data_IF_366731701551
#
_entry.id   IF_366731701551
#
_cell.length_a   1.000
_cell.length_b   1.000
_cell.length_c   1.000
_cell.angle_alpha   90.00
_cell.angle_beta   90.00
_cell.angle_gamma   90.00
#
_symmetry.space_group_name_H-M   'P 1'
#
loop_
_entity.id
_entity.type
_entity.pdbx_description
1 polymer ?
#
# COMPACT_ATOMS: atom_id res chain seq x y z
N UNK A 1 16.72 -11.21 -10.81
CA UNK A 1 15.87 -10.32 -10.93
C UNK A 1 14.98 -10.84 -9.36
N UNK A 2 14.90 -10.18 -8.22
CA UNK A 2 14.16 -10.42 -6.98
C UNK A 2 12.48 -9.73 -7.29
N UNK A 3 11.55 -10.92 -7.95
CA UNK A 3 9.84 -10.25 -7.70
C UNK A 3 9.47 -9.72 -6.97
N UNK A 4 8.84 -8.46 -7.57
CA UNK A 4 7.72 -8.03 -6.60
C UNK A 4 6.96 -7.94 -5.81
N UNK A 5 6.16 -7.79 -4.62
CA UNK A 5 5.33 -8.35 -4.21
C UNK A 5 4.27 -6.52 -3.83
N UNK A 6 3.19 -6.24 -4.70
CA UNK A 6 2.48 -5.34 -4.10
C UNK A 6 1.31 -5.49 -2.89
N UNK A 7 1.56 -4.83 -1.83
CA UNK A 7 0.46 -4.77 -0.52
C UNK A 7 -0.34 -3.83 -0.92
N UNK A 8 -2.08 -3.45 -2.09
CA UNK A 8 -2.67 -2.61 -2.14
C UNK A 8 -3.69 -2.97 -1.01
N UNK A 9 -3.87 -1.67 -0.36
CA UNK A 9 -4.81 -1.54 0.49
C UNK A 9 -5.13 -0.33 1.05
N UNK A 10 -6.43 -0.02 1.25
CA UNK A 10 -7.35 1.44 1.34
C UNK A 10 -7.50 1.90 2.85
N UNK A 11 -5.86 1.64 3.72
CA UNK A 11 -5.36 1.62 4.99
C UNK A 11 -4.52 1.79 5.16
N UNK A 12 -3.48 2.72 5.26
CA UNK A 12 -1.73 2.83 6.25
C UNK A 12 -1.97 2.33 7.83
N UNK A 13 -3.27 2.52 8.23
CA UNK A 13 -3.28 1.93 9.84
C UNK A 13 -2.88 0.35 9.49
N UNK A 14 -4.32 -0.48 8.81
CA UNK A 14 -4.44 -1.31 8.57
C UNK A 14 -3.35 -2.47 8.22
N UNK A 15 -3.28 -1.36 6.93
CA UNK A 15 -1.36 -2.05 6.08
C UNK A 15 -0.53 -2.28 7.37
N UNK A 16 -0.06 -1.52 8.29
CA UNK A 16 0.90 -1.30 9.76
C UNK A 16 0.59 -2.16 10.49
N UNK A 17 -0.58 -2.48 11.41
CA UNK A 17 -1.27 -3.55 11.89
C UNK A 17 -1.18 -4.83 11.49
N UNK A 18 -1.68 -5.06 10.74
CA UNK A 18 -2.26 -6.56 9.72
C UNK A 18 -1.48 -6.95 8.49
N UNK A 19 -1.01 -6.04 7.75
CA UNK A 19 0.10 -6.66 7.21
C UNK A 19 1.82 -6.89 6.98
N UNK A 20 2.31 -5.53 8.92
CA UNK A 20 4.27 -5.52 8.20
C UNK A 20 4.59 -6.92 8.73
N UNK A 21 4.19 -8.02 9.57
CA UNK A 21 4.56 -8.93 10.01
C UNK A 21 4.29 -10.29 8.75
N UNK A 22 3.25 -10.19 7.58
CA UNK A 22 3.35 -11.16 6.60
C UNK A 22 4.32 -9.90 5.41
N UNK A 23 5.11 -8.78 4.95
CA UNK A 23 5.57 -8.43 4.57
C UNK A 23 7.20 -8.63 4.82
N UNK A 24 7.21 -8.44 6.17
CA UNK A 24 8.59 -8.97 6.38
C UNK A 24 8.90 -10.25 6.21
N UNK A 25 7.98 -11.50 6.54
CA UNK A 25 8.18 -13.33 5.96
C UNK A 25 8.53 -12.97 4.57
N UNK A 26 7.60 -12.24 4.09
CA UNK A 26 7.90 -12.39 2.27
C UNK A 26 8.87 -11.75 2.09
N UNK A 27 9.86 -10.89 2.70
CA UNK A 27 10.94 -10.21 2.35
C UNK A 27 12.24 -11.42 2.69
N UNK A 28 12.26 -11.45 3.78
CA UNK A 28 12.87 -12.73 4.02
C UNK A 28 13.29 -13.68 3.23
N UNK A 29 11.89 -14.37 2.40
CA UNK A 29 11.85 -15.39 0.76
C UNK A 29 12.76 -14.56 0.01
N UNK A 30 12.96 -13.49 0.16
CA UNK A 30 13.89 -12.66 -1.21
C UNK A 30 12.94 -12.07 -1.90
N UNK A 31 12.05 -11.76 -1.64
CA UNK A 31 11.15 -10.84 -2.04
C UNK A 31 11.35 -9.11 -2.04
N UNK A 32 10.84 -8.37 -2.66
CA UNK A 32 10.91 -7.07 -2.90
C UNK A 32 9.48 -6.42 -2.10
N UNK A 33 9.18 -6.22 -1.78
CA UNK A 33 7.93 -5.88 -1.00
C UNK A 33 7.25 -4.16 -1.15
N UNK A 34 6.59 -3.90 -1.21
CA UNK A 34 5.87 -2.49 -1.64
C UNK A 34 4.53 -2.06 -1.36
N UNK A 35 3.99 -1.11 -0.38
CA UNK A 35 2.69 -0.67 0.11
C UNK A 35 2.08 -0.03 -0.41
N UNK A 36 0.78 0.18 -1.22
CA UNK A 36 -0.06 0.84 -1.73
C UNK A 36 -0.89 1.02 -0.92
N UNK A 37 -1.01 2.36 -0.25
CA UNK A 37 -2.02 2.95 0.35
C UNK A 37 -2.16 4.45 0.67
N UNK A 38 -3.45 4.59 1.34
CA UNK A 38 -3.71 6.15 1.34
C UNK A 38 -2.90 6.75 2.70
N UNK A 39 -2.58 7.74 2.33
CA UNK A 39 -0.75 8.15 3.43
C UNK A 39 -1.65 9.01 4.24
N UNK A 40 -1.15 8.31 5.47
CA UNK A 40 -1.69 8.97 6.99
C UNK A 40 -0.68 9.54 8.08
N UNK A 41 0.30 9.76 7.21
CA UNK A 41 1.43 10.35 8.15
C UNK A 41 2.06 9.25 9.20
N UNK A 42 1.21 8.79 9.87
CA UNK A 42 1.38 7.77 11.13
C UNK A 42 2.28 6.96 10.65
N UNK A 43 1.30 5.98 10.08
CA UNK A 43 1.67 4.54 9.61
C UNK A 43 2.61 4.46 8.62
N UNK A 44 2.17 5.56 7.74
CA UNK A 44 2.73 5.52 6.40
C UNK A 44 4.37 5.59 6.81
N UNK A 45 4.39 6.47 7.69
CA UNK A 45 6.02 7.04 7.90
C UNK A 45 6.81 5.47 8.84
N UNK A 46 5.91 5.08 9.42
CA UNK A 46 6.34 3.77 10.05
C UNK A 46 6.50 2.62 9.19
N UNK A 47 5.47 2.53 7.87
CA UNK A 47 5.81 1.46 7.07
C UNK A 47 7.05 2.23 6.26
N UNK A 48 6.94 3.20 5.91
CA UNK A 48 8.11 3.46 5.05
C UNK A 48 10.28 3.24 5.85
N UNK A 49 9.74 3.37 7.10
CA UNK A 49 11.24 2.97 7.62
C UNK A 49 11.78 1.30 7.26
N UNK A 50 11.20 0.70 6.50
CA UNK A 50 12.00 -0.84 6.50
C UNK A 50 11.04 -1.15 4.40
N UNK A 51 9.83 -0.78 4.22
CA UNK A 51 9.35 -0.93 3.37
C UNK A 51 8.96 0.19 1.84
N UNK A 52 9.09 0.06 0.78
CA UNK A 52 8.80 1.28 -0.20
C UNK A 52 7.48 1.40 -0.20
N UNK A 53 6.98 2.66 -0.04
CA UNK A 53 5.43 2.89 0.40
C UNK A 53 5.20 4.28 -1.10
N UNK A 54 4.12 3.48 -0.91
CA UNK A 54 3.53 4.47 -2.67
C UNK A 54 2.05 5.04 -2.52
N UNK A 55 1.76 6.38 -1.82
CA UNK A 55 0.94 6.89 -1.52
C UNK A 55 -0.26 6.61 -2.94
N UNK A 56 -1.16 6.15 -2.62
CA UNK A 56 -2.78 5.36 -3.10
C UNK A 56 -4.03 6.55 -2.53
N UNK A 57 -4.50 7.55 -2.79
CA UNK A 57 -6.00 7.79 -2.62
C UNK A 57 -7.01 7.02 -2.68
N UNK A 58 -7.24 6.26 -1.81
CA UNK A 58 -9.01 5.00 -2.41
C UNK A 58 -10.14 5.51 -1.62
N UNK A 59 -11.00 5.88 -1.48
CA UNK A 59 -12.45 6.13 -1.47
C UNK A 59 -13.10 4.58 -0.95
N UNK A 60 -12.48 4.31 -0.05
CA UNK A 60 -13.35 3.15 0.81
C UNK A 60 -14.24 2.82 0.69
N UNK A 61 -15.25 4.22 0.62
CA UNK A 61 -17.08 4.49 0.72
C UNK A 61 -17.01 4.57 -0.61
N UNK A 62 -16.59 4.88 -1.60
CA UNK A 62 -16.81 5.82 -2.29
C UNK A 62 -17.95 4.61 -3.08
N UNK A 63 -19.32 5.86 -3.73
CA UNK A 63 -19.97 5.57 -4.83
C UNK A 63 -19.84 6.18 -5.78
N UNK A 64 -19.06 6.66 -5.86
CA UNK A 64 -18.61 7.83 -6.92
C UNK A 64 -18.18 7.11 -8.24
N UNK A 65 -18.52 6.98 -9.14
CA UNK A 65 -17.91 6.09 -10.20
C UNK A 65 -16.87 6.98 -10.82
N UNK A 66 -17.41 8.82 -11.09
CA UNK A 66 -16.51 9.49 -11.58
C UNK A 66 -14.91 9.95 -11.01
N UNK A 67 -15.31 9.60 -9.35
CA UNK A 67 -14.35 9.61 -8.54
C UNK A 67 -12.98 8.01 -8.94
N UNK A 68 -13.87 7.00 -8.61
CA UNK A 68 -13.51 5.63 -8.91
C UNK A 68 -12.38 5.73 -10.20
N UNK A 69 -13.08 6.14 -11.40
CA UNK A 69 -12.55 6.26 -12.54
C UNK A 69 -11.28 7.10 -12.77
N UNK A 70 -11.40 8.48 -12.17
CA UNK A 70 -10.10 9.02 -11.90
C UNK A 70 -8.79 8.45 -11.32
N UNK A 71 -9.16 7.49 -10.39
CA UNK A 71 -8.11 6.81 -9.30
C UNK A 71 -7.42 5.99 -10.52
N UNK A 72 -8.31 5.14 -11.32
CA UNK A 72 -7.63 4.50 -12.62
C UNK A 72 -6.55 5.00 -13.46
N UNK A 73 -6.91 6.14 -13.86
CA UNK A 73 -6.35 7.38 -15.42
C UNK A 73 -5.26 8.20 -14.92
N UNK A 74 -5.05 8.17 -13.04
CA UNK A 74 -3.94 8.78 -12.23
C UNK A 74 -2.77 7.86 -12.53
N UNK A 75 -2.88 6.62 -12.97
CA UNK A 75 -1.98 5.53 -12.40
C UNK A 75 -1.33 4.30 -13.97
N UNK A 76 -2.77 4.77 -14.99
CA UNK A 76 -1.71 4.58 -16.18
C UNK A 76 -1.44 5.51 -16.91
#
# INVERSE_FOLDING_TARGET
MSKKILIVINSSEYAYKMRLNLAKSIKEKGYSVVFIAPYDKKYSELIKQEFEFIHLEVDAKGINHIKDLKTIFLFV
#
